data_IF_187545263773
#
_entry.id   IF_187545263773
#
_cell.length_a   1.000
_cell.length_b   1.000
_cell.length_c   1.000
_cell.angle_alpha   90.00
_cell.angle_beta   90.00
_cell.angle_gamma   90.00
#
_symmetry.space_group_name_H-M   'P 1'
#
loop_
_entity.id
_entity.type
_entity.pdbx_description
1 polymer ?
#
# COMPACT_ATOMS: atom_id res chain seq x y z
N UNK A 1 -15.39 -9.57 -19.43
CA UNK A 1 -15.15 -8.74 -18.69
C UNK A 1 -14.67 -7.56 -18.80
N UNK A 2 -15.42 -6.37 -18.06
CA UNK A 2 -15.02 -5.39 -18.43
C UNK A 2 -13.35 -4.90 -17.80
N UNK A 3 -12.75 -4.42 -18.83
CA UNK A 3 -11.23 -4.15 -18.39
C UNK A 3 -11.21 -3.14 -17.13
N UNK A 4 -12.09 -2.42 -16.37
CA UNK A 4 -12.03 -1.45 -15.61
C UNK A 4 -12.50 -2.52 -14.38
N UNK A 5 -13.20 -3.41 -14.48
CA UNK A 5 -13.12 -4.40 -12.83
C UNK A 5 -11.87 -5.00 -12.70
N UNK A 6 -11.04 -5.28 -13.73
CA UNK A 6 -9.88 -5.78 -13.51
C UNK A 6 -8.47 -4.69 -12.86
N UNK A 7 -8.88 -2.84 -13.04
CA UNK A 7 -8.16 -1.95 -12.92
C UNK A 7 -8.73 -1.73 -11.43
N UNK A 8 -9.86 -2.04 -11.06
CA UNK A 8 -10.61 -1.39 -9.96
C UNK A 8 -9.85 -2.50 -8.64
N UNK A 9 -9.96 -3.59 -8.97
CA UNK A 9 -9.69 -4.84 -8.41
C UNK A 9 -8.01 -5.06 -7.96
N UNK A 10 -7.20 -4.48 -8.87
CA UNK A 10 -5.81 -3.90 -8.73
C UNK A 10 -5.38 -3.05 -8.16
N UNK A 11 -6.22 -1.99 -7.94
CA UNK A 11 -6.06 -0.66 -6.95
C UNK A 11 -6.48 -0.73 -5.48
N UNK A 12 -7.33 -1.17 -5.56
CA UNK A 12 -7.72 -1.77 -4.17
C UNK A 12 -6.86 -3.14 -3.73
N UNK A 13 -6.55 -3.92 -3.75
CA UNK A 13 -5.53 -4.89 -3.67
C UNK A 13 -4.21 -3.91 -3.60
N UNK A 14 -3.61 -3.00 -3.90
CA UNK A 14 -2.48 -2.32 -3.71
C UNK A 14 -2.81 -1.42 -2.27
N UNK A 15 -4.27 -1.13 -2.20
CA UNK A 15 -4.25 0.10 -1.44
C UNK A 15 -4.60 -1.15 -0.09
N UNK A 16 -4.78 -2.30 -0.23
CA UNK A 16 -4.79 -3.11 1.02
C UNK A 16 -3.61 -3.53 1.25
N UNK A 17 -2.69 -3.36 0.40
CA UNK A 17 -1.06 -4.34 0.41
C UNK A 17 -0.36 -2.81 1.41
N UNK A 18 -1.08 -1.52 1.17
CA UNK A 18 -0.18 -0.27 1.94
C UNK A 18 -0.93 -0.52 3.29
N UNK A 19 -1.71 -0.79 3.75
CA UNK A 19 -2.43 -0.92 5.16
C UNK A 19 -1.56 -1.96 5.78
N UNK A 20 -1.71 -2.65 5.00
CA UNK A 20 -0.86 -3.99 5.51
C UNK A 20 0.50 -3.32 6.18
N UNK A 21 0.95 -2.95 5.18
CA UNK A 21 2.06 -2.24 5.49
C UNK A 21 2.64 -1.32 6.21
N UNK A 22 1.38 -0.27 6.53
CA UNK A 22 1.41 0.66 7.82
C UNK A 22 1.36 -0.16 8.35
N UNK A 23 0.26 -1.05 9.00
CA UNK A 23 0.25 -1.44 10.39
C UNK A 23 1.41 -2.04 11.10
N UNK A 24 2.09 -2.49 9.86
CA UNK A 24 3.53 -3.32 10.20
C UNK A 24 4.38 -2.25 10.69
N UNK A 25 4.43 -1.71 10.33
CA UNK A 25 5.05 -0.28 10.90
C UNK A 25 5.11 0.58 12.12
N UNK A 26 3.28 0.72 11.97
CA UNK A 26 2.72 1.14 13.17
C UNK A 26 2.97 -0.05 14.21
N UNK A 27 3.54 -1.16 14.41
CA UNK A 27 3.19 -2.23 14.94
C UNK A 27 5.11 -2.55 15.45
N UNK A 28 6.16 -2.19 14.61
CA UNK A 28 6.96 -1.77 15.02
C UNK A 28 7.35 -1.16 15.48
N UNK A 29 6.63 0.48 15.33
CA UNK A 29 7.26 1.68 16.61
C UNK A 29 6.46 1.78 17.63
N UNK A 30 5.86 0.65 17.79
CA UNK A 30 5.04 0.20 19.00
C UNK A 30 5.79 -0.59 19.82
N UNK A 31 6.63 -0.70 19.22
CA UNK A 31 7.86 -1.75 20.15
C UNK A 31 7.16 -3.35 20.03
N UNK A 32 6.05 -3.86 19.36
CA UNK A 32 5.86 -5.34 19.21
C UNK A 32 6.51 -6.06 18.59
N UNK A 33 7.28 -5.66 17.30
CA UNK A 33 7.66 -6.56 16.18
C UNK A 33 9.74 -5.42 16.45
N UNK A 34 10.57 -6.84 16.24
CA UNK A 34 11.93 -6.45 16.18
C UNK A 34 12.10 -5.66 14.74
N UNK A 35 12.27 -4.16 15.00
CA UNK A 35 12.67 -3.59 13.61
C UNK A 35 13.24 -2.31 14.06
N UNK A 36 14.51 -1.82 13.70
CA UNK A 36 15.52 -0.42 14.11
C UNK A 36 14.85 1.01 12.97
N UNK A 37 15.16 1.76 13.02
CA UNK A 37 14.34 3.26 12.87
C UNK A 37 14.76 3.09 11.14
N UNK A 38 16.20 2.52 11.14
CA UNK A 38 16.05 2.47 9.43
C UNK A 38 15.47 1.30 8.99
N UNK A 39 14.51 0.43 9.78
CA UNK A 39 13.77 -0.20 9.07
C UNK A 39 12.14 0.24 8.84
N UNK A 40 12.04 0.99 9.79
CA UNK A 40 10.53 1.75 9.78
C UNK A 40 10.65 2.56 8.40
N UNK A 41 12.02 3.47 8.46
CA UNK A 41 11.71 4.23 6.91
C UNK A 41 11.82 3.86 5.69
N UNK A 42 12.40 2.72 5.19
CA UNK A 42 12.31 1.77 4.19
C UNK A 42 11.10 1.16 4.31
N UNK A 43 9.77 1.30 5.07
CA UNK A 43 8.48 0.71 5.18
C UNK A 43 7.98 1.68 4.42
N UNK A 44 8.23 2.64 5.37
CA UNK A 44 7.65 3.64 4.90
C UNK A 44 8.01 4.80 3.54
N UNK A 45 8.72 4.66 2.89
CA UNK A 45 9.60 4.95 1.81
C UNK A 45 8.42 3.89 0.65
N UNK A 46 8.77 2.38 1.37
CA UNK A 46 7.37 1.59 0.57
C UNK A 46 6.28 2.26 0.90
N UNK A 47 5.71 2.41 1.86
CA UNK A 47 4.40 3.04 1.38
C UNK A 47 3.80 3.73 0.96
N UNK A 48 4.42 4.60 0.91
CA UNK A 48 4.54 5.64 -0.23
C UNK A 48 4.02 5.17 -1.84
N UNK A 49 5.02 4.47 -2.09
CA UNK A 49 5.55 3.66 -3.17
C UNK A 49 3.83 3.01 -3.56
N UNK A 50 3.25 2.13 -2.90
CA UNK A 50 2.34 1.30 -2.65
C UNK A 50 1.20 2.26 -2.67
N UNK A 51 1.07 3.04 -2.37
CA UNK A 51 -0.07 4.37 -1.73
C UNK A 51 -0.22 4.93 -3.70
N UNK A 52 1.25 5.16 -3.65
CA UNK A 52 0.84 6.00 -5.21
C UNK A 52 0.37 4.91 -5.99
N UNK A 53 0.80 3.89 -6.26
CA UNK A 53 0.01 2.63 -7.14
C UNK A 53 -0.84 2.37 -6.75
N UNK A 54 -1.68 2.26 -5.96
CA UNK A 54 -3.25 2.41 -5.52
C UNK A 54 -3.83 3.35 -6.39
N UNK A 55 -3.42 4.82 -6.34
CA UNK A 55 -4.01 5.80 -6.63
C UNK A 55 -3.72 5.62 -8.24
N UNK A 56 -2.93 4.99 -8.73
CA UNK A 56 -2.78 5.44 -10.04
C UNK A 56 -3.72 3.85 -10.76
N UNK A 57 -3.71 3.39 -10.39
CA UNK A 57 -4.55 1.93 -10.53
C UNK A 57 -6.27 2.33 -10.29
N UNK A 58 -6.47 3.08 -9.29
CA UNK A 58 -7.74 3.50 -8.98
C UNK A 58 -8.25 4.56 -9.68
N UNK A 59 -7.42 5.60 -10.05
CA UNK A 59 -7.55 6.45 -11.30
C UNK A 59 -7.97 5.76 -12.24
N UNK A 60 -7.27 5.22 -12.63
CA UNK A 60 -7.51 3.81 -14.30
C UNK A 60 -8.48 3.20 -14.05
N UNK A 61 -8.93 2.80 -12.81
CA UNK A 61 -10.38 2.10 -13.04
C UNK A 61 -11.55 2.40 -13.17
N UNK A 62 -11.36 4.08 -12.18
CA UNK A 62 -12.69 4.93 -12.89
C UNK A 62 -12.37 5.63 -13.80
N UNK A 63 -11.68 5.90 -14.93
CA UNK A 63 -11.46 6.62 -16.13
C UNK A 63 -11.63 5.02 -16.93
N UNK A 64 -12.29 4.11 -17.15
CA UNK A 64 -11.97 3.16 -17.91
C UNK A 64 -13.42 2.54 -18.45
#
# INVERSE_FOLDING_TARGET
MPQSNVYALLGLFSFGAALLVARLVVRIQKGELPGGDLWVLYLRILLGFLFAAAIVYGFRAFSA
#
